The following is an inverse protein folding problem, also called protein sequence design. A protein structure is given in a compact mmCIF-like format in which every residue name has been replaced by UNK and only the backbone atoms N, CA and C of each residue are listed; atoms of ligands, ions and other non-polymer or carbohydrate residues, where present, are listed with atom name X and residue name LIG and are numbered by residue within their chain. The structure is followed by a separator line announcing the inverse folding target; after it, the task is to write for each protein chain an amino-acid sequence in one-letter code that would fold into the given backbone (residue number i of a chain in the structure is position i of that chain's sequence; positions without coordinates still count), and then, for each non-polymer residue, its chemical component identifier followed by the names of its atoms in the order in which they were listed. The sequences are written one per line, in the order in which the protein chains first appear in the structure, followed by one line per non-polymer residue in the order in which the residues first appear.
data_IF_069362094328
#
_entry.id   IF_069362094328
#
_cell.length_a   1.000
_cell.length_b   1.000
_cell.length_c   1.000
_cell.angle_alpha   90.00
_cell.angle_beta   90.00
_cell.angle_gamma   90.00
#
_symmetry.space_group_name_H-M   'P 1'
#
loop_
_entity.id
_entity.type
_entity.pdbx_description
1 polymer ?
#
# COMPACT_ATOMS: atom_id res chain seq x y z
N UNK A 1 -6.80 -16.48 -13.04
CA UNK A 1 -7.90 -16.53 -12.19
C UNK A 1 -7.96 -15.08 -11.17
N UNK A 2 -8.65 -14.20 -11.28
CA UNK A 2 -8.80 -13.67 -10.13
C UNK A 2 -9.83 -14.34 -8.53
N UNK A 3 -8.65 -14.87 -7.72
CA UNK A 3 -9.22 -15.56 -6.61
C UNK A 3 -10.20 -14.38 -5.55
N UNK A 4 -11.00 -14.39 -5.56
CA UNK A 4 -11.45 -13.26 -4.44
C UNK A 4 -10.56 -13.15 -3.26
N UNK A 5 -9.42 -12.41 -3.26
CA UNK A 5 -8.72 -12.01 -1.94
C UNK A 5 -9.70 -11.77 -0.85
N UNK A 6 -9.55 -12.24 0.28
CA UNK A 6 -10.44 -11.80 1.28
C UNK A 6 -9.80 -10.22 1.22
N UNK A 7 -10.42 -9.31 2.39
CA UNK A 7 -10.06 -8.39 2.32
C UNK A 7 -9.13 -8.16 3.90
N UNK A 8 -9.01 -9.45 4.51
CA UNK A 8 -7.81 -9.64 4.96
C UNK A 8 -6.33 -9.56 4.52
N UNK A 9 -6.41 -10.89 3.18
CA UNK A 9 -5.12 -10.50 2.50
C UNK A 9 -5.06 -9.91 1.67
N UNK A 10 -5.96 -9.27 1.39
CA UNK A 10 -5.33 -7.58 0.79
C UNK A 10 -5.23 -6.82 1.72
N UNK A 11 -5.12 -6.94 2.80
CA UNK A 11 -4.76 -6.38 3.79
C UNK A 11 -3.21 -6.35 4.10
N UNK A 12 -3.07 -7.40 4.21
CA UNK A 12 -1.35 -8.17 4.18
C UNK A 12 -0.18 -8.02 3.08
N UNK A 13 -1.08 -7.62 1.71
CA UNK A 13 -0.06 -7.17 0.45
C UNK A 13 -0.30 -5.84 0.90
N UNK A 14 -0.99 -4.98 1.45
CA UNK A 14 -1.03 -3.31 1.30
C UNK A 14 -0.20 -3.04 2.57
N UNK A 15 0.19 -3.74 3.44
CA UNK A 15 1.34 -3.70 4.83
C UNK A 15 2.48 -4.19 3.94
N UNK A 16 2.99 -5.18 3.37
CA UNK A 16 4.07 -5.47 2.18
C UNK A 16 4.25 -4.27 1.54
N UNK A 17 3.66 -3.75 0.73
CA UNK A 17 3.74 -2.17 0.17
C UNK A 17 4.02 -1.27 0.79
N UNK A 18 3.53 -0.78 2.03
CA UNK A 18 3.74 0.50 3.06
C UNK A 18 4.82 0.21 3.13
N UNK A 19 5.78 -0.94 3.66
CA UNK A 19 6.92 -1.28 3.89
C UNK A 19 8.32 -0.89 2.67
N UNK A 20 7.67 -1.48 1.61
CA UNK A 20 8.64 -1.17 0.38
C UNK A 20 8.33 0.50 0.21
N UNK A 21 7.56 0.90 0.53
CA UNK A 21 7.69 2.43 0.68
C UNK A 21 8.43 2.90 1.42
N UNK A 22 8.12 2.34 2.57
CA UNK A 22 9.35 3.11 3.81
C UNK A 22 10.61 3.06 3.42
N UNK A 23 11.22 1.53 2.40
CA UNK A 23 12.38 1.44 2.24
C UNK A 23 12.90 2.05 1.20
N UNK A 24 11.88 2.77 0.22
CA UNK A 24 12.69 3.59 -0.94
C UNK A 24 12.34 4.74 -0.28
N UNK A 25 11.72 5.57 0.92
CA UNK A 25 12.18 6.73 1.53
C UNK A 25 13.71 6.41 2.04
N UNK A 26 13.44 5.39 2.88
CA UNK A 26 14.79 5.68 3.89
C UNK A 26 16.22 5.45 2.28
N UNK A 27 16.18 4.75 1.48
CA UNK A 27 17.30 4.60 0.19
C UNK A 27 17.24 6.50 -0.53
N UNK A 28 15.93 7.02 -0.15
CA UNK A 28 16.03 7.85 -0.76
C UNK A 28 17.49 8.96 -0.92
N UNK A 29 18.30 9.04 0.37
CA UNK A 29 19.92 9.20 0.41
C UNK A 29 20.46 8.74 -0.92
N UNK A 30 20.51 7.98 -1.47
CA UNK A 30 21.31 7.03 -2.21
C UNK A 30 20.58 6.65 -3.58
N UNK A 31 19.42 7.57 -3.79
CA UNK A 31 18.69 6.99 -5.41
C UNK A 31 18.32 8.24 -5.60
N UNK A 32 18.72 8.33 -6.87
CA UNK A 32 18.44 9.20 -8.25
C UNK A 32 17.38 9.71 -7.91
N UNK A 33 16.98 11.17 -7.68
CA UNK A 33 15.41 12.15 -7.68
C UNK A 33 14.90 11.16 -7.81
N UNK A 34 14.00 10.54 -7.29
CA UNK A 34 12.84 9.76 -7.39
C UNK A 34 11.29 11.30 -6.85
N UNK A 35 10.73 11.32 -8.39
CA UNK A 35 9.65 12.36 -8.19
C UNK A 35 9.26 11.83 -7.20
N UNK A 36 8.78 13.28 -6.63
CA UNK A 36 7.43 13.32 -5.32
C UNK A 36 6.42 12.98 -5.84
N UNK A 37 5.80 13.14 -6.70
CA UNK A 37 4.66 12.87 -7.41
C UNK A 37 4.68 11.51 -7.54
N UNK A 38 5.78 10.67 -8.58
CA UNK A 38 5.54 9.20 -8.01
C UNK A 38 5.28 9.05 -6.38
N UNK A 39 5.89 9.18 -6.00
CA UNK A 39 5.59 8.63 -4.60
C UNK A 39 4.64 8.52 -3.84
N UNK A 40 3.77 9.96 -4.00
CA UNK A 40 2.59 10.33 -3.72
C UNK A 40 1.74 9.88 -4.24
N UNK A 41 1.81 9.29 -5.37
CA UNK A 41 0.57 8.54 -6.14
C UNK A 41 0.72 7.15 -5.77
N UNK A 42 1.85 6.29 -5.11
CA UNK A 42 2.14 5.18 -4.59
C UNK A 42 1.82 5.00 -3.21
N UNK A 43 1.67 6.32 -2.23
CA UNK A 43 1.57 6.22 -1.07
C UNK A 43 -0.10 6.59 -0.73
N UNK A 44 -0.37 7.36 -1.63
CA UNK A 44 -2.12 7.51 -2.02
C UNK A 44 -2.74 6.20 -2.29
N UNK A 45 -2.35 5.65 -3.30
CA UNK A 45 -2.78 3.86 -3.91
C UNK A 45 -2.73 3.23 -2.31
N UNK A 46 -1.71 2.53 -2.54
CA UNK A 46 -1.51 1.94 -0.62
C UNK A 46 -2.69 2.58 0.66
N UNK A 47 -2.61 3.45 0.97
CA UNK A 47 -3.36 4.44 1.56
C UNK A 47 -5.21 3.86 1.41
N UNK A 48 -5.48 3.98 -0.21
CA UNK A 48 -6.83 4.08 -0.29
C UNK A 48 -7.65 2.40 -0.28
N UNK A 49 -6.07 1.28 -0.52
CA UNK A 49 -6.41 0.44 -0.39
C UNK A 49 -6.55 -0.41 0.70
N UNK A 50 -5.66 -0.10 1.59
CA UNK A 50 -5.86 -0.08 3.26
C UNK A 50 -7.59 0.25 4.13
N UNK A 51 -7.48 1.40 3.14
CA UNK A 51 -9.10 2.33 3.76
C UNK A 51 -10.21 1.05 3.25
N UNK A 52 -10.11 0.83 1.86
CA UNK A 52 -11.02 -0.19 1.15
C UNK A 52 -11.16 -1.34 2.01
N UNK A 53 -9.95 -1.91 2.69
CA UNK A 53 -10.13 -3.08 3.02
C UNK A 53 -10.50 -3.05 4.58
N UNK A 54 -10.22 -1.91 5.61
CA UNK A 54 -10.87 -1.60 6.74
C UNK A 54 -12.45 -1.34 6.43
N UNK A 55 -12.86 -0.70 5.61
CA UNK A 55 -14.66 -0.64 5.36
C UNK A 55 -14.86 -2.27 5.37
N UNK A 56 -14.56 -2.85 4.17
CA UNK A 56 -14.98 -4.14 4.20
C UNK A 56 -14.69 -5.18 5.59
N UNK A 57 -13.95 -5.22 6.10
CA UNK A 57 -13.59 -6.01 7.23
C UNK A 57 -14.80 -5.47 8.35
N UNK A 58 -14.65 -3.91 8.38
CA UNK A 58 -16.25 -3.51 9.50
C UNK A 58 -17.56 -3.85 8.53
N UNK A 59 -17.82 -4.52 7.91
CA UNK A 59 -19.18 -4.69 7.50
C UNK A 59 -19.24 -6.38 7.72
N UNK A 60 -18.62 -7.11 7.39
CA UNK A 60 -17.92 -8.79 7.60
C UNK A 60 -18.34 -8.98 9.27
N UNK A 61 -17.28 -7.78 10.06
CA UNK A 61 -17.75 -8.18 12.06
C UNK A 61 -18.85 -7.55 12.06
#
# INVERSE_FOLDING_TARGET
MSENLQPIDRLDYAVLALEGLRDLVAAVPNLQEIESEKLSMLVNLVTGEVRSCAKELRRAA
#
